data_IF_972547564993
#
_entry.id   IF_972547564993
#
_cell.length_a   1.000
_cell.length_b   1.000
_cell.length_c   1.000
_cell.angle_alpha   90.00
_cell.angle_beta   90.00
_cell.angle_gamma   90.00
#
_symmetry.space_group_name_H-M   'P 1'
#
loop_
_entity.id
_entity.type
_entity.pdbx_description
1 polymer ?
#
# COMPACT_ATOMS: atom_id res chain seq x y z
N UNK A 1 -15.71 -6.06 12.37
CA UNK A 1 -15.52 -6.82 11.28
C UNK A 1 -14.97 -8.43 11.68
N UNK A 2 -13.70 -7.69 11.92
CA UNK A 2 -12.65 -9.01 12.55
C UNK A 2 -13.39 -10.52 12.87
N UNK A 3 -14.02 -10.27 14.17
CA UNK A 3 -14.87 -11.33 14.61
C UNK A 3 -16.06 -12.16 14.01
N UNK A 4 -16.58 -11.06 13.05
CA UNK A 4 -17.37 -11.94 11.99
C UNK A 4 -16.87 -12.71 11.21
N UNK A 5 -15.69 -12.32 10.66
CA UNK A 5 -14.85 -12.86 9.60
C UNK A 5 -14.28 -14.27 10.03
N UNK A 6 -13.94 -14.04 11.33
CA UNK A 6 -13.74 -15.03 11.86
C UNK A 6 -14.23 -16.36 12.59
N UNK A 7 -15.69 -15.93 12.86
CA UNK A 7 -16.77 -16.88 13.06
C UNK A 7 -17.22 -17.34 11.73
N UNK A 8 -17.17 -17.32 10.35
CA UNK A 8 -17.51 -17.02 9.26
C UNK A 8 -17.03 -18.48 8.61
N UNK A 9 -15.00 -18.09 8.59
CA UNK A 9 -14.62 -18.37 7.91
C UNK A 9 -13.87 -19.68 9.20
N UNK A 10 -13.64 -19.43 9.91
CA UNK A 10 -12.50 -19.94 10.90
C UNK A 10 -11.54 -19.41 11.29
N UNK A 11 -10.54 -18.86 10.05
CA UNK A 11 -9.11 -17.97 10.32
C UNK A 11 -9.91 -16.81 9.65
N UNK A 12 -8.28 -16.09 9.97
CA UNK A 12 -8.00 -14.83 9.53
C UNK A 12 -6.41 -14.87 9.18
N UNK A 13 -6.35 -14.98 7.94
CA UNK A 13 -5.04 -15.23 7.65
C UNK A 13 -3.93 -14.50 7.05
N UNK A 14 -4.81 -13.70 6.66
CA UNK A 14 -4.29 -12.01 5.68
C UNK A 14 -4.68 -10.70 6.40
N UNK A 15 -4.60 -9.41 6.18
CA UNK A 15 -4.88 -8.14 7.09
C UNK A 15 -4.50 -7.56 5.40
N UNK A 16 -5.51 -6.77 4.74
CA UNK A 16 -4.78 -6.06 3.59
C UNK A 16 -5.20 -4.71 3.84
N UNK A 17 -4.52 -3.75 4.74
CA UNK A 17 -4.80 -2.34 4.30
C UNK A 17 -4.75 -1.57 3.51
N UNK A 18 -5.54 -1.81 2.68
CA UNK A 18 -5.88 -1.15 1.36
C UNK A 18 -6.40 0.06 1.19
N UNK A 19 -7.31 0.42 1.91
CA UNK A 19 -8.76 1.68 1.77
C UNK A 19 -7.61 2.74 2.28
N UNK A 20 -7.67 3.56 1.57
CA UNK A 20 -6.97 5.45 1.57
C UNK A 20 -7.54 6.43 1.34
N UNK A 21 -7.43 7.56 1.69
CA UNK A 21 -7.82 9.04 1.02
C UNK A 21 -6.60 9.39 0.74
N UNK A 22 -6.80 10.54 -0.47
CA UNK A 22 -6.04 11.21 -1.10
C UNK A 22 -6.41 12.75 -1.43
N UNK A 23 -5.54 13.66 -0.69
CA UNK A 23 -5.69 15.06 -1.29
C UNK A 23 -4.51 15.69 -1.88
N UNK A 24 -4.14 16.09 -2.65
CA UNK A 24 -2.74 16.32 -3.19
C UNK A 24 -2.54 18.08 -2.71
N UNK A 25 -2.45 18.48 -1.60
CA UNK A 25 -2.17 19.97 -1.39
C UNK A 25 -1.43 19.94 0.03
N UNK A 26 -0.67 21.08 -0.51
CA UNK A 26 0.48 21.83 0.56
C UNK A 26 -0.21 22.32 1.68
N UNK A 27 0.56 22.56 2.69
CA UNK A 27 0.38 23.16 4.21
C UNK A 27 -0.26 24.15 3.93
N UNK A 28 -0.09 25.49 3.40
CA UNK A 28 -0.99 26.56 3.39
C UNK A 28 -2.31 26.66 2.56
N UNK A 29 -2.66 25.66 2.15
CA UNK A 29 -4.10 25.41 1.43
C UNK A 29 -4.79 24.17 1.64
N UNK A 30 -4.26 23.07 2.49
CA UNK A 30 -5.24 22.05 3.01
C UNK A 30 -5.72 22.45 4.11
N UNK A 31 -7.63 22.33 4.00
CA UNK A 31 -7.99 22.39 5.30
C UNK A 31 -7.88 21.41 6.28
N UNK A 32 -7.34 21.94 7.34
CA UNK A 32 -7.72 20.73 8.73
C UNK A 32 -8.43 19.91 8.82
N UNK A 33 -9.58 19.95 8.43
CA UNK A 33 -10.97 18.98 8.45
C UNK A 33 -9.92 17.58 7.48
N UNK A 34 -9.39 17.76 6.20
CA UNK A 34 -8.98 17.24 5.24
C UNK A 34 -7.48 15.81 5.80
N UNK A 35 -6.88 16.76 6.09
CA UNK A 35 -6.01 16.26 7.35
C UNK A 35 -6.29 14.92 7.92
N UNK A 36 -7.00 15.30 8.34
CA UNK A 36 -7.57 15.00 9.76
C UNK A 36 -8.27 13.65 9.48
N UNK A 37 -8.95 13.53 7.98
CA UNK A 37 -9.71 12.68 7.36
C UNK A 37 -8.96 11.38 6.87
N UNK A 38 -7.67 11.77 5.86
CA UNK A 38 -6.63 11.42 5.80
C UNK A 38 -5.76 10.78 6.84
N UNK A 39 -5.05 11.56 7.66
CA UNK A 39 -5.06 10.17 8.78
C UNK A 39 -5.16 9.20 9.35
N UNK A 40 -7.06 9.88 9.86
CA UNK A 40 -7.65 8.64 9.96
C UNK A 40 -7.85 7.25 9.43
N UNK A 41 -8.22 7.80 8.14
CA UNK A 41 -7.99 6.68 7.09
C UNK A 41 -6.65 5.69 6.48
N UNK A 42 -5.24 6.42 6.66
CA UNK A 42 -4.44 6.12 6.16
C UNK A 42 -3.40 5.49 7.37
N UNK A 43 -3.20 6.52 8.38
CA UNK A 43 -2.12 5.54 9.50
C UNK A 43 -2.90 5.31 10.41
N UNK A 44 -4.15 6.02 11.13
CA UNK A 44 -4.73 5.31 12.48
C UNK A 44 -5.21 4.15 11.61
N UNK A 45 -5.94 4.12 10.84
CA UNK A 45 -6.54 2.69 10.30
C UNK A 45 -6.01 1.59 10.50
N UNK A 46 -3.98 1.70 9.64
CA UNK A 46 -3.65 0.38 9.66
C UNK A 46 -3.35 -0.11 10.80
N UNK A 47 -2.87 0.86 11.94
CA UNK A 47 -3.46 0.87 13.57
C UNK A 47 -3.97 -0.43 14.21
N UNK A 48 -5.14 0.58 13.53
CA UNK A 48 -6.26 -0.40 14.60
C UNK A 48 -6.78 -1.16 13.89
N UNK A 49 -6.56 -1.76 12.49
CA UNK A 49 -6.92 -2.67 11.53
C UNK A 49 -6.19 -3.76 12.02
N UNK A 50 -4.83 -3.80 12.28
CA UNK A 50 -4.07 -4.85 12.89
C UNK A 50 -3.67 -5.01 13.97
N UNK A 51 -4.19 -4.24 15.11
CA UNK A 51 -4.71 -4.62 16.26
C UNK A 51 -5.59 -5.15 16.37
N UNK A 52 -6.58 -5.16 15.48
CA UNK A 52 -7.63 -6.05 15.70
C UNK A 52 -8.08 -7.59 15.05
N UNK A 53 -7.14 -7.52 14.54
CA UNK A 53 -6.89 -8.48 13.80
C UNK A 53 -5.80 -9.26 14.52
N UNK A 54 -4.89 -8.79 15.81
CA UNK A 54 -3.81 -9.43 16.20
C UNK A 54 -4.16 -10.79 16.23
N UNK A 55 -5.01 -10.66 17.36
CA UNK A 55 -5.42 -12.39 17.47
C UNK A 55 -5.95 -13.47 17.20
N UNK A 56 -6.04 -13.18 15.90
CA UNK A 56 -6.60 -14.16 14.26
C UNK A 56 -5.14 -14.20 14.14
N UNK A 57 -4.72 -13.18 13.86
CA UNK A 57 -3.05 -13.91 12.76
C UNK A 57 -2.11 -14.25 14.01
N UNK A 58 -1.82 -14.78 15.42
CA UNK A 58 -1.29 -14.98 16.17
C UNK A 58 -1.34 -16.69 16.11
N UNK A 59 -2.68 -16.94 15.95
CA UNK A 59 -3.31 -17.81 15.18
C UNK A 59 -3.10 -18.91 14.24
N UNK A 60 -2.85 -18.20 12.96
CA UNK A 60 -3.11 -18.46 11.52
C UNK A 60 -1.28 -18.34 11.52
N UNK A 61 -0.34 -17.32 11.98
CA UNK A 61 0.67 -16.91 11.99
C UNK A 61 0.61 -15.84 11.05
N UNK A 62 -0.66 -15.45 10.39
CA UNK A 62 -0.30 -14.55 9.22
C UNK A 62 0.29 -13.60 8.44
N UNK A 63 -0.54 -12.79 7.99
CA UNK A 63 0.59 -11.50 7.16
C UNK A 63 -0.54 -10.11 7.82
N UNK A 64 0.34 -9.35 7.32
CA UNK A 64 -0.39 -7.86 7.56
C UNK A 64 0.33 -6.84 6.35
N UNK A 65 -0.41 -6.92 5.21
CA UNK A 65 0.04 -5.68 3.70
C UNK A 65 -0.58 -4.51 3.83
N UNK A 66 0.31 -3.72 3.87
CA UNK A 66 -0.25 -2.29 3.93
C UNK A 66 0.24 -1.85 2.47
N UNK A 67 -0.54 -0.95 2.02
CA UNK A 67 -0.71 0.14 0.66
C UNK A 67 0.12 1.31 1.28
N UNK A 68 1.22 1.14 1.59
CA UNK A 68 2.10 2.62 1.24
C UNK A 68 3.77 2.20 1.01
N UNK A 69 4.32 3.52 0.71
CA UNK A 69 5.25 3.63 0.12
C UNK A 69 6.76 3.30 0.66
N UNK A 70 7.69 3.10 0.18
CA UNK A 70 9.00 3.77 0.13
C UNK A 70 9.62 4.64 1.42
N UNK A 71 10.26 5.12 2.12
CA UNK A 71 10.60 6.30 2.50
C UNK A 71 11.59 6.44 1.74
N UNK A 72 11.42 7.68 0.86
CA UNK A 72 12.54 8.92 0.65
C UNK A 72 11.92 9.87 0.99
N UNK A 73 12.67 10.53 1.61
CA UNK A 73 13.37 12.00 2.30
C UNK A 73 14.09 12.92 1.26
N UNK A 74 13.55 12.91 -0.09
CA UNK A 74 13.72 13.71 -1.28
C UNK A 74 12.82 15.00 -0.51
N UNK A 75 13.56 16.04 -0.57
CA UNK A 75 12.58 17.21 -0.53
C UNK A 75 11.55 17.49 -1.49
N UNK A 76 11.53 16.85 -2.83
CA UNK A 76 10.50 17.04 -3.83
C UNK A 76 9.11 16.71 -3.21
N UNK A 77 9.06 14.84 -2.52
CA UNK A 77 8.05 14.37 -1.80
C UNK A 77 7.29 14.91 -0.71
N UNK A 78 7.72 16.65 -0.75
CA UNK A 78 7.27 17.22 0.92
C UNK A 78 6.55 18.77 0.19
N UNK A 79 7.13 19.37 -0.71
CA UNK A 79 7.23 20.57 -1.00
C UNK A 79 5.59 20.89 -1.12
N UNK A 80 4.72 19.85 -2.41
CA UNK A 80 3.58 20.44 -2.50
C UNK A 80 2.64 19.30 -2.18
N UNK A 81 2.89 18.35 -1.35
CA UNK A 81 1.60 17.54 -1.11
C UNK A 81 1.98 17.33 0.43
N UNK A 82 2.99 17.63 1.16
CA UNK A 82 3.55 17.11 2.59
C UNK A 82 2.72 16.38 3.31
N UNK A 83 1.21 17.11 3.28
CA UNK A 83 0.02 16.59 4.93
C UNK A 83 0.13 14.76 4.15
N UNK A 84 -0.05 14.46 2.52
CA UNK A 84 -0.52 13.53 2.25
C UNK A 84 1.03 12.51 2.49
N UNK A 85 1.68 12.91 2.42
CA UNK A 85 3.23 12.48 2.48
C UNK A 85 3.03 12.01 4.13
N UNK A 86 3.34 12.77 4.84
CA UNK A 86 2.98 12.37 6.24
C UNK A 86 1.86 11.05 6.92
N UNK A 87 0.71 11.30 6.14
CA UNK A 87 -0.14 9.99 6.81
C UNK A 87 0.55 8.95 5.91
N UNK A 88 0.92 8.64 4.96
CA UNK A 88 1.36 7.32 4.23
C UNK A 88 2.91 7.21 4.24
N UNK A 89 3.85 7.87 4.57
CA UNK A 89 4.81 7.16 5.31
C UNK A 89 4.88 6.86 6.54
N UNK A 90 3.55 7.57 7.88
CA UNK A 90 3.45 7.17 8.65
C UNK A 90 2.65 5.67 8.83
N UNK A 91 2.20 5.02 7.15
CA UNK A 91 2.14 3.58 7.13
C UNK A 91 2.51 2.90 7.21
N UNK A 92 3.92 3.22 6.41
CA UNK A 92 5.36 2.73 5.82
C UNK A 92 6.12 2.56 7.49
N UNK A 93 5.98 3.20 8.47
CA UNK A 93 6.53 3.35 9.83
C UNK A 93 6.19 2.48 10.52
N UNK A 94 4.91 2.61 10.91
CA UNK A 94 3.78 1.19 11.43
C UNK A 94 4.23 0.21 10.60
N UNK A 95 4.23 -0.21 9.16
CA UNK A 95 4.35 -1.36 8.81
C UNK A 95 5.87 -1.61 9.60
N UNK A 96 7.04 -1.23 9.22
CA UNK A 96 8.11 -1.18 10.04
C UNK A 96 8.36 -2.02 11.47
N UNK A 97 7.64 -0.88 12.22
CA UNK A 97 7.47 -1.06 13.68
C UNK A 97 6.72 -2.29 14.10
N UNK A 98 5.37 -2.57 13.44
CA UNK A 98 4.74 -4.33 13.58
C UNK A 98 5.48 -5.24 12.88
N UNK A 99 6.76 -4.82 12.51
CA UNK A 99 7.43 -6.43 11.75
C UNK A 99 8.31 -6.65 13.01
N UNK A 100 9.01 -5.53 13.41
CA UNK A 100 9.95 -6.00 14.80
C UNK A 100 9.10 -6.31 15.74
N UNK A 101 7.68 -6.26 16.11
CA UNK A 101 6.99 -6.28 17.23
C UNK A 101 5.89 -7.33 16.89
N UNK A 102 5.47 -7.97 16.11
CA UNK A 102 5.40 -9.42 15.50
C UNK A 102 5.84 -10.64 15.06
N UNK A 103 7.31 -10.31 14.76
CA UNK A 103 7.97 -11.76 14.09
C UNK A 103 8.04 -12.52 15.28
N UNK A 104 8.00 -11.96 16.88
CA UNK A 104 8.02 -13.33 18.00
C UNK A 104 6.74 -14.23 17.95
N UNK A 105 5.57 -13.80 17.20
CA UNK A 105 4.50 -14.48 16.84
C UNK A 105 4.27 -15.25 15.60
N UNK A 106 6.01 -14.95 14.61
CA UNK A 106 5.60 -15.74 13.25
C UNK A 106 4.93 -15.10 12.37
N UNK A 107 3.62 -13.71 12.53
CA UNK A 107 3.26 -12.85 11.67
C UNK A 107 4.40 -11.91 10.55
N UNK A 108 4.23 -12.00 9.10
CA UNK A 108 4.86 -11.27 8.18
C UNK A 108 4.05 -9.98 7.91
N UNK A 109 4.94 -8.86 7.89
CA UNK A 109 4.51 -7.67 7.76
C UNK A 109 4.94 -6.50 6.60
N UNK A 110 4.16 -6.89 5.94
CA UNK A 110 5.01 -5.79 4.95
C UNK A 110 4.41 -4.86 3.96
N UNK A 111 4.76 -3.63 3.47
CA UNK A 111 3.97 -3.04 2.28
C UNK A 111 4.53 -2.48 0.95
N UNK A 112 3.08 -2.78 0.20
CA UNK A 112 3.21 -2.44 -1.04
C UNK A 112 2.67 -1.28 -1.74
N UNK A 113 4.07 -1.00 -2.83
CA UNK A 113 3.72 0.60 -3.74
C UNK A 113 3.56 0.56 -5.18
N UNK A 114 3.17 0.78 -5.73
CA UNK A 114 3.04 0.93 -7.17
C UNK A 114 4.60 1.42 -7.85
N UNK A 115 5.16 0.93 -8.44
CA UNK A 115 6.35 1.85 -9.53
C UNK A 115 5.63 2.86 -10.52
N UNK A 116 4.59 2.71 -11.09
CA UNK A 116 3.78 3.06 -11.29
C UNK A 116 2.71 4.17 -11.59
N UNK A 117 2.24 4.85 -11.70
CA UNK A 117 0.49 4.81 -11.30
C UNK A 117 -0.56 3.96 -12.13
N UNK A 118 -1.72 3.84 -11.22
CA UNK A 118 -2.28 2.81 -10.95
C UNK A 118 -3.75 3.24 -11.40
N UNK A 119 -4.37 3.13 -12.80
CA UNK A 119 -5.96 3.58 -13.05
C UNK A 119 -6.61 2.88 -12.37
N UNK A 120 -7.19 3.94 -11.38
CA UNK A 120 -8.09 4.29 -10.05
C UNK A 120 -8.72 5.28 -10.49
N UNK A 121 -10.05 5.33 -9.76
CA UNK A 121 -10.75 6.37 -9.22
C UNK A 121 -9.86 7.73 -8.61
N UNK A 122 -9.34 7.52 -8.05
CA UNK A 122 -8.07 8.23 -7.15
C UNK A 122 -7.66 9.02 -8.37
N UNK A 123 -6.73 8.52 -9.38
CA UNK A 123 -6.26 9.12 -10.23
C UNK A 123 -7.22 10.24 -11.14
N UNK A 124 -8.60 8.84 -11.40
CA UNK A 124 -9.49 9.44 -12.24
C UNK A 124 -9.78 10.91 -11.99
N UNK A 125 -10.61 10.81 -10.58
CA UNK A 125 -11.23 12.19 -9.90
C UNK A 125 -10.33 13.12 -9.18
N UNK A 126 -9.12 12.88 -8.53
CA UNK A 126 -8.67 13.15 -7.52
C UNK A 126 -7.08 13.70 -7.99
N UNK A 127 -6.42 13.38 -8.56
CA UNK A 127 -5.13 13.04 -8.86
C UNK A 127 -4.73 13.27 -10.49
N UNK A 128 -4.96 13.92 -11.40
CA UNK A 128 -4.35 13.65 -12.97
C UNK A 128 -5.47 13.82 -14.01
N UNK A 129 -6.66 13.00 -13.72
CA UNK A 129 -7.64 12.90 -14.89
C UNK A 129 -7.43 11.74 -16.14
N UNK A 130 -7.87 11.71 -17.23
CA UNK A 130 -7.85 11.08 -18.45
C UNK A 130 -6.78 10.98 -18.96
N UNK A 131 -5.54 11.90 -18.76
CA UNK A 131 -4.52 12.11 -19.22
C UNK A 131 -3.50 11.22 -18.52
N UNK A 132 -3.12 11.36 -17.29
CA UNK A 132 -2.77 10.17 -16.34
C UNK A 132 -3.50 9.10 -16.04
N UNK A 133 -4.61 8.62 -16.40
CA UNK A 133 -4.99 7.28 -16.63
C UNK A 133 -3.93 6.53 -17.71
N UNK A 134 -4.43 7.50 -19.00
CA UNK A 134 -3.19 6.99 -19.92
C UNK A 134 -1.81 6.79 -20.03
N UNK A 135 -1.37 7.01 -18.35
CA UNK A 135 -0.03 6.47 -18.32
C UNK A 135 0.25 5.87 -17.77
N UNK A 136 -1.07 5.32 -16.93
CA UNK A 136 -0.66 4.18 -15.85
C UNK A 136 -1.03 2.79 -16.04
N UNK A 137 -0.87 2.00 -15.02
CA UNK A 137 -0.51 0.26 -15.49
C UNK A 137 -1.66 0.28 -14.43
N UNK A 138 -2.56 -0.91 -15.24
CA UNK A 138 -3.92 -1.64 -14.32
C UNK A 138 -3.88 -2.09 -13.09
N UNK A 139 -4.69 -2.28 -12.16
CA UNK A 139 -4.90 -2.83 -11.02
C UNK A 139 -3.97 -4.12 -10.63
N UNK A 140 -4.28 -4.84 -11.55
CA UNK A 140 -4.15 -6.85 -11.83
C UNK A 140 -2.35 -6.49 -11.04
N UNK A 141 -1.17 -5.53 -11.81
CA UNK A 141 0.05 -5.43 -11.41
C UNK A 141 0.32 -5.71 -9.55
N UNK A 142 -0.57 -4.77 -8.77
CA UNK A 142 -0.57 -4.65 -7.67
C UNK A 142 -1.09 -5.66 -7.26
N UNK A 143 -2.19 -6.56 -7.41
CA UNK A 143 -3.21 -7.59 -7.13
C UNK A 143 -1.84 -8.84 -7.22
N UNK A 144 -1.36 -8.99 -8.06
CA UNK A 144 -0.24 -10.34 -8.84
C UNK A 144 0.80 -10.03 -7.48
N UNK A 145 1.32 -8.89 -7.73
CA UNK A 145 2.16 -8.49 -6.66
C UNK A 145 1.74 -8.93 -5.26
N UNK A 146 0.85 -8.12 -4.73
CA UNK A 146 0.28 -8.50 -3.31
C UNK A 146 0.03 -10.69 -3.20
N UNK A 147 -0.48 -11.26 -4.08
CA UNK A 147 -0.17 -12.07 -4.37
C UNK A 147 0.74 -13.37 -3.85
N UNK A 148 1.72 -12.42 -4.66
CA UNK A 148 2.98 -13.39 -4.66
C UNK A 148 4.02 -13.19 -3.23
N UNK A 149 3.49 -11.72 -2.29
CA UNK A 149 3.53 -11.85 -1.03
C UNK A 149 2.79 -12.92 0.11
N UNK A 150 1.81 -12.54 0.25
CA UNK A 150 0.85 -13.10 0.72
C UNK A 150 0.52 -14.41 0.27
N UNK A 151 0.64 -15.61 -1.18
CA UNK A 151 0.89 -16.65 -1.07
C UNK A 151 2.48 -17.86 -0.82
N UNK A 152 3.33 -17.00 -0.67
CA UNK A 152 5.14 -17.50 -0.09
C UNK A 152 4.80 -18.20 0.88
N UNK A 153 4.51 -19.26 0.99
CA UNK A 153 4.75 -20.17 1.92
C UNK A 153 6.01 -20.45 2.74
N UNK A 154 7.09 -19.53 2.46
CA UNK A 154 8.37 -19.91 3.31
C UNK A 154 8.06 -18.70 4.05
N UNK A 155 7.17 -17.67 3.93
CA UNK A 155 7.21 -16.63 4.97
C UNK A 155 8.41 -15.57 4.84
N UNK A 156 9.80 -15.58 3.91
CA UNK A 156 10.67 -15.01 3.62
C UNK A 156 10.40 -13.58 3.52
N UNK A 157 9.46 -13.24 3.22
CA UNK A 157 9.19 -11.64 2.90
C UNK A 157 8.39 -11.20 3.85
N UNK A 158 9.51 -10.63 4.89
CA UNK A 158 8.53 -9.85 6.25
C UNK A 158 9.85 -8.33 6.06
N UNK A 159 8.74 -7.55 7.11
CA UNK A 159 9.86 -6.19 7.33
C UNK A 159 10.19 -5.27 6.07
N UNK A 160 9.50 -5.75 4.68
CA UNK A 160 10.10 -5.16 3.43
C UNK A 160 9.10 -3.84 3.09
N UNK A 161 9.49 -2.93 2.51
CA UNK A 161 8.49 -1.66 1.69
C UNK A 161 8.74 -2.43 0.43
N UNK A 162 7.80 -3.14 -0.47
CA UNK A 162 8.21 -3.70 -2.25
C UNK A 162 7.13 -2.37 -3.10
N UNK A 163 8.17 -2.75 -3.66
CA UNK A 163 7.69 -2.43 -4.90
C UNK A 163 7.08 -2.78 -6.26
N UNK A 164 5.66 -2.92 -6.55
CA UNK A 164 5.20 -3.76 -7.36
C UNK A 164 6.11 -4.86 -8.24
N UNK A 165 6.34 -3.81 -9.45
CA UNK A 165 7.42 -4.49 -10.59
C UNK A 165 8.32 -4.74 -10.19
N UNK A 166 9.20 -4.26 -9.48
CA UNK A 166 10.56 -5.14 -8.62
C UNK A 166 10.73 -6.19 -7.98
N UNK A 167 9.41 -6.43 -7.48
CA UNK A 167 8.79 -7.48 -6.31
C UNK A 167 8.53 -8.75 -7.68
N UNK A 168 7.39 -8.50 -8.45
CA UNK A 168 7.31 -9.40 -9.28
C UNK A 168 8.50 -9.62 -10.07
N UNK A 169 8.98 -8.79 -10.61
CA UNK A 169 10.50 -9.17 -11.08
C UNK A 169 11.25 -10.46 -10.54
N UNK A 170 11.60 -9.97 -9.29
CA UNK A 170 12.51 -10.83 -8.21
C UNK A 170 11.77 -12.45 -7.83
N UNK A 171 10.26 -12.46 -8.37
CA UNK A 171 9.71 -13.45 -8.88
C UNK A 171 9.76 -13.74 -10.43
N UNK A 172 10.35 -13.77 -11.10
CA UNK A 172 10.48 -14.09 -12.64
C UNK A 172 9.54 -13.75 -13.92
N UNK A 173 8.72 -12.91 -13.68
CA UNK A 173 7.78 -11.74 -14.27
C UNK A 173 8.67 -10.75 -15.12
N UNK A 174 8.85 -11.10 -16.26
CA UNK A 174 9.96 -10.06 -17.34
C UNK A 174 8.97 -9.49 -18.30
N UNK A 175 7.85 -9.91 -18.85
CA UNK A 175 7.00 -8.83 -19.20
C UNK A 175 5.83 -8.69 -18.56
N UNK A 176 5.61 -6.91 -18.95
CA UNK A 176 4.81 -6.06 -18.28
C UNK A 176 3.50 -5.07 -19.17
N UNK A 177 3.61 -5.24 -20.31
CA UNK A 177 3.01 -4.56 -21.34
C UNK A 177 1.52 -5.35 -21.31
N UNK A 178 0.93 -6.50 -20.95
CA UNK A 178 -0.38 -6.62 -20.25
C UNK A 178 -1.03 -5.87 -19.28
N UNK A 179 0.23 -5.44 -18.65
CA UNK A 179 -0.48 -4.69 -17.49
C UNK A 179 -1.09 -2.57 -17.55
N UNK A 180 -0.36 -2.46 -19.02
CA UNK A 180 -0.50 -1.33 -19.11
C UNK A 180 -2.35 -0.57 -19.19
N UNK A 181 -2.65 0.37 -19.23
CA UNK A 181 -4.38 1.00 -19.33
C UNK A 181 -4.08 0.90 -21.07
N UNK A 182 -3.46 1.80 -21.40
CA UNK A 182 -2.89 2.44 -22.50
C UNK A 182 -2.29 1.86 -23.41
N UNK A 183 -1.74 0.95 -24.15
CA UNK A 183 -0.72 0.38 -24.76
C UNK A 183 -0.08 1.52 -25.38
N UNK A 184 -0.16 2.33 -25.95
CA UNK A 184 0.29 3.41 -26.75
C UNK A 184 0.64 4.68 -25.44
N UNK A 185 0.34 4.65 -24.44
CA UNK A 185 0.38 5.61 -23.19
C UNK A 185 2.10 5.64 -23.04
N UNK A 186 2.76 6.41 -22.14
CA UNK A 186 3.93 6.55 -21.78
C UNK A 186 3.59 6.58 -20.39
N UNK A 187 4.49 5.67 -19.83
CA UNK A 187 3.92 5.29 -18.56
C UNK A 187 4.39 6.47 -17.69
N UNK A 188 3.39 6.74 -16.62
CA UNK A 188 4.24 7.92 -15.56
C UNK A 188 4.86 6.93 -14.49
N UNK A 189 5.83 7.31 -13.78
CA UNK A 189 6.69 7.12 -12.22
C UNK A 189 5.11 7.34 -11.34
N UNK A 190 5.19 6.73 -9.98
CA UNK A 190 3.95 6.86 -9.24
C UNK A 190 5.16 7.65 -8.00
N UNK A 191 4.16 8.40 -7.58
CA UNK A 191 4.79 8.99 -5.66
C UNK A 191 5.43 8.67 -4.97
N UNK A 192 6.95 8.97 -4.70
CA UNK A 192 7.87 8.18 -3.96
C UNK A 192 9.01 7.11 -4.75
N UNK A 193 8.74 7.02 -6.00
CA UNK A 193 9.31 6.30 -6.85
C UNK A 193 10.35 6.93 -7.25
N UNK A 194 11.27 7.20 -7.37
CA UNK A 194 13.08 7.61 -8.11
C UNK A 194 12.81 6.85 -10.15
#
# INVERSE_FOLDING_TARGET
AMAKAFEHFGSIDAVINNAGAIKLMGVEHLPPKRFDLMFQINTRAVMVCSQAALPYLKQSRGHILSLSPPVNLDPKWFANYGPYTTTKYGMSMLTLGMHEEFKKYGISVNSLWPKTVIATAAIEFEAGGPAVMKAARLPAIMADAAYAILSSSERTISGRLLIDEELLREHGVSDFEHYRYDPSGKLMTDLFVD
#
